data_IF_602139260219
#
_entry.id   IF_602139260219
#
_cell.length_a   1.000
_cell.length_b   1.000
_cell.length_c   1.000
_cell.angle_alpha   90.00
_cell.angle_beta   90.00
_cell.angle_gamma   90.00
#
_symmetry.space_group_name_H-M   'P 1'
#
loop_
_entity.id
_entity.type
_entity.pdbx_description
1 polymer ?
#
# COMPACT_ATOMS: atom_id res chain seq x y z
N UNK A 1 -13.43 64.95 41.43
CA UNK A 1 -12.51 64.03 40.10
C UNK A 1 -12.94 62.40 40.35
N UNK A 2 -13.95 62.12 39.83
CA UNK A 2 -13.68 60.70 39.79
C UNK A 2 -13.79 59.88 37.70
N UNK A 3 -12.78 59.01 37.67
CA UNK A 3 -13.00 58.77 36.39
C UNK A 3 -13.98 57.73 36.00
N UNK A 4 -14.34 58.10 35.33
CA UNK A 4 -15.79 57.33 34.44
C UNK A 4 -15.07 55.95 33.66
N UNK A 5 -14.67 54.94 34.23
CA UNK A 5 -14.03 53.44 33.60
C UNK A 5 -15.22 53.18 32.52
N UNK A 6 -14.51 52.94 31.33
CA UNK A 6 -15.18 52.39 30.09
C UNK A 6 -15.60 51.14 30.60
N UNK A 7 -17.16 50.42 29.72
CA UNK A 7 -17.34 49.43 30.05
C UNK A 7 -16.33 48.12 28.92
N UNK A 8 -15.67 47.32 29.80
CA UNK A 8 -14.76 46.54 29.39
C UNK A 8 -15.34 45.09 28.58
N UNK A 9 -16.73 45.56 28.00
CA UNK A 9 -17.09 44.29 27.73
C UNK A 9 -17.10 43.87 26.48
N UNK A 10 -16.96 44.77 25.66
CA UNK A 10 -16.32 44.57 23.96
C UNK A 10 -15.19 43.90 23.68
N UNK A 11 -14.14 43.56 24.23
CA UNK A 11 -13.30 43.02 24.02
C UNK A 11 -13.24 41.65 24.34
N UNK A 12 -14.15 40.69 25.18
CA UNK A 12 -14.50 39.79 25.92
C UNK A 12 -15.17 38.80 24.60
N UNK A 13 -16.55 39.62 23.77
CA UNK A 13 -17.40 38.52 23.05
C UNK A 13 -16.26 38.30 21.99
N UNK A 14 -15.14 38.93 21.34
CA UNK A 14 -14.22 38.38 19.98
C UNK A 14 -13.40 37.28 20.62
N UNK A 15 -13.03 36.28 21.90
CA UNK A 15 -12.19 35.89 21.76
C UNK A 15 -12.88 33.84 21.76
N UNK A 16 -14.41 34.12 21.18
CA UNK A 16 -15.05 32.90 21.70
C UNK A 16 -15.59 32.51 20.40
N UNK A 17 -14.71 32.37 19.05
CA UNK A 17 -15.31 32.10 17.90
C UNK A 17 -14.07 31.13 17.02
N UNK A 18 -13.43 30.49 17.71
CA UNK A 18 -12.18 29.74 17.04
C UNK A 18 -11.71 28.57 17.97
N UNK A 19 -12.40 27.62 18.90
CA UNK A 19 -12.13 26.41 19.11
C UNK A 19 -13.01 25.87 17.98
N UNK A 20 -12.60 25.52 16.78
CA UNK A 20 -13.09 24.43 15.70
C UNK A 20 -12.56 23.65 16.28
N UNK A 21 -13.33 22.82 17.04
CA UNK A 21 -13.58 21.04 17.30
C UNK A 21 -13.04 20.58 15.80
N UNK A 22 -11.30 20.07 15.24
CA UNK A 22 -11.25 19.67 14.24
C UNK A 22 -11.88 18.21 14.29
N UNK A 23 -12.66 18.04 13.38
CA UNK A 23 -13.35 16.94 13.07
C UNK A 23 -12.54 15.87 13.01
N UNK A 24 -12.78 14.73 13.61
CA UNK A 24 -11.67 13.68 13.23
C UNK A 24 -11.65 13.11 11.81
N UNK A 25 -10.69 13.03 10.86
CA UNK A 25 -10.41 12.69 9.59
C UNK A 25 -10.72 11.04 9.03
N UNK A 26 -11.41 10.62 8.64
CA UNK A 26 -11.28 9.03 8.83
C UNK A 26 -10.82 8.45 7.04
N UNK A 27 -10.36 7.61 6.79
CA UNK A 27 -9.97 7.00 5.80
C UNK A 27 -10.15 5.48 5.45
N UNK A 28 -10.88 5.07 5.10
CA UNK A 28 -11.07 3.23 4.81
C UNK A 28 -9.62 3.07 3.27
N UNK A 29 -8.74 2.42 4.28
CA UNK A 29 -7.83 1.15 4.11
C UNK A 29 -8.21 0.01 3.45
N UNK A 30 -8.64 -0.28 2.53
CA UNK A 30 -8.55 -1.65 1.86
C UNK A 30 -7.52 -2.20 1.26
N UNK A 31 -6.98 -3.38 1.50
CA UNK A 31 -6.17 -3.88 1.00
C UNK A 31 -6.07 -5.23 0.73
N UNK A 32 -4.70 -6.19 -0.02
CA UNK A 32 -4.15 -7.05 -0.65
C UNK A 32 -2.96 -7.58 -0.37
N UNK A 33 -2.52 -8.76 -0.51
CA UNK A 33 -1.60 -9.34 -0.34
C UNK A 33 -1.26 -10.93 -0.77
N UNK A 34 -0.38 -11.10 -1.00
CA UNK A 34 0.17 -12.76 -1.85
C UNK A 34 -1.33 -13.36 -2.29
N UNK A 35 -1.62 -12.75 -3.33
CA UNK A 35 -2.96 -13.09 -4.34
C UNK A 35 -2.93 -13.65 -5.19
N UNK A 36 -1.52 -13.93 -5.33
CA UNK A 36 -0.63 -15.12 -6.32
C UNK A 36 -1.45 -15.53 -7.01
N UNK A 37 -1.81 -14.83 -8.60
CA UNK A 37 -2.29 -15.18 -9.52
C UNK A 37 -3.93 -15.99 -9.51
N UNK A 38 -4.64 -15.52 -8.17
CA UNK A 38 -5.89 -16.04 -8.05
C UNK A 38 -6.89 -15.29 -8.96
N UNK A 39 -6.68 -15.30 -10.19
CA UNK A 39 -7.81 -14.45 -10.46
C UNK A 39 -9.28 -14.95 -10.33
N UNK A 40 -9.44 -16.11 -11.10
CA UNK A 40 -11.09 -16.46 -10.87
C UNK A 40 -10.64 -17.52 -9.10
N UNK A 41 -12.29 -17.45 -9.03
CA UNK A 41 -12.67 -18.02 -7.95
C UNK A 41 -11.99 -19.31 -7.22
N UNK A 42 -11.46 -19.30 -5.66
CA UNK A 42 -11.07 -20.67 -5.44
C UNK A 42 -12.27 -21.47 -4.75
N UNK A 43 -11.98 -23.21 -4.25
CA UNK A 43 -12.26 -23.43 -3.07
C UNK A 43 -11.41 -22.70 -1.74
N UNK A 44 -12.45 -23.55 -1.02
CA UNK A 44 -11.46 -23.05 0.64
C UNK A 44 -9.92 -22.99 0.72
N UNK A 45 -9.42 -23.66 0.54
CA UNK A 45 -8.05 -23.99 0.46
C UNK A 45 -7.17 -23.21 -0.86
N UNK A 46 -7.77 -22.27 -1.53
CA UNK A 46 -7.37 -21.45 -2.31
C UNK A 46 -6.37 -22.39 -3.41
N UNK A 47 -7.27 -23.56 -4.03
CA UNK A 47 -7.31 -24.41 -4.96
C UNK A 47 -8.13 -24.13 -5.63
N UNK A 48 -8.15 -25.14 -7.35
CA UNK A 48 -9.52 -24.79 -7.95
C UNK A 48 -10.98 -24.97 -7.10
N UNK A 49 -11.68 -24.43 -7.47
CA UNK A 49 -13.29 -24.22 -7.41
C UNK A 49 -13.95 -25.43 -8.23
N UNK A 50 -14.53 -26.09 -7.89
CA UNK A 50 -15.22 -27.96 -8.69
C UNK A 50 -16.38 -27.96 -8.27
N UNK A 51 -16.43 -27.16 -7.20
CA UNK A 51 -17.80 -27.38 -6.24
C UNK A 51 -18.23 -26.36 -5.80
N UNK A 52 -19.19 -25.76 -5.57
CA UNK A 52 -19.66 -24.92 -4.24
C UNK A 52 -19.47 -25.40 -3.19
N UNK A 53 -19.56 -24.01 -2.18
CA UNK A 53 -19.11 -22.80 -2.03
C UNK A 53 -17.61 -22.90 -2.44
N UNK A 54 -17.41 -21.43 -3.34
CA UNK A 54 -16.12 -20.96 -3.97
C UNK A 54 -16.42 -19.63 -3.56
N UNK A 55 -14.67 -18.94 -3.36
CA UNK A 55 -14.11 -18.04 -2.51
C UNK A 55 -13.51 -17.23 -3.39
N UNK A 56 -13.44 -15.84 -2.67
CA UNK A 56 -12.10 -15.00 -3.78
C UNK A 56 -12.42 -15.12 -5.02
N UNK A 57 -11.35 -14.54 -5.95
CA UNK A 57 -11.34 -14.61 -7.22
C UNK A 57 -11.90 -12.88 -7.74
N UNK A 58 -11.49 -12.32 -8.57
CA UNK A 58 -11.21 -10.66 -9.10
C UNK A 58 -12.33 -10.34 -8.90
N UNK A 59 -13.27 -10.94 -9.79
CA UNK A 59 -14.35 -11.12 -9.86
C UNK A 59 -15.62 -10.30 -8.56
N UNK A 60 -15.26 -11.01 -7.70
CA UNK A 60 -15.78 -11.30 -6.39
C UNK A 60 -15.71 -10.09 -5.72
N UNK A 61 -13.92 -10.02 -5.47
CA UNK A 61 -13.56 -8.37 -4.67
C UNK A 61 -14.05 -6.85 -5.96
N UNK A 62 -14.31 -6.96 -7.10
CA UNK A 62 -14.86 -6.11 -7.69
C UNK A 62 -15.68 -5.46 -6.93
N UNK A 63 -16.69 -6.66 -6.42
CA UNK A 63 -18.07 -6.00 -6.19
C UNK A 63 -17.96 -5.36 -4.80
N UNK A 64 -16.98 -6.29 -4.18
CA UNK A 64 -16.72 -5.87 -2.76
C UNK A 64 -16.18 -4.22 -2.59
N UNK A 65 -15.38 -4.19 -3.37
CA UNK A 65 -14.61 -2.97 -3.78
C UNK A 65 -15.39 -1.88 -3.74
N UNK A 66 -16.13 -2.14 -4.73
CA UNK A 66 -17.16 -0.91 -5.21
C UNK A 66 -18.42 -0.82 -4.54
N UNK A 67 -18.50 -1.40 -3.26
CA UNK A 67 -19.75 -1.56 -2.26
C UNK A 67 -18.83 -0.85 -1.22
N UNK A 68 -18.10 -1.14 -0.82
CA UNK A 68 -16.87 -0.34 0.07
C UNK A 68 -16.57 1.15 -0.05
N UNK A 69 -16.27 1.04 -0.90
CA UNK A 69 -15.93 2.78 -2.00
C UNK A 69 -17.21 3.62 -1.49
N UNK A 70 -18.24 3.20 -1.90
CA UNK A 70 -19.43 3.63 -2.20
C UNK A 70 -20.24 4.10 -1.04
N UNK A 71 -19.36 3.70 0.37
CA UNK A 71 -19.88 4.14 1.83
C UNK A 71 -18.56 5.01 2.17
N UNK A 72 -17.40 5.18 1.87
CA UNK A 72 -16.60 5.51 2.37
C UNK A 72 -16.36 6.86 1.66
N UNK A 73 -16.20 7.96 2.17
CA UNK A 73 -15.51 9.51 1.48
C UNK A 73 -14.50 9.17 1.53
N UNK A 74 -13.49 9.18 1.87
CA UNK A 74 -12.20 9.01 1.92
C UNK A 74 -11.53 7.30 1.58
N UNK A 75 -10.79 6.81 0.84
CA UNK A 75 -10.60 5.27 0.76
C UNK A 75 -9.25 5.24 -0.34
N UNK A 76 -8.32 4.13 -0.01
CA UNK A 76 -7.24 3.69 -0.65
C UNK A 76 -7.44 2.23 -0.84
N UNK A 77 -7.07 1.83 -2.05
CA UNK A 77 -6.99 0.06 -2.48
C UNK A 77 -5.46 0.29 -2.66
N UNK A 78 -5.36 -0.45 -1.96
CA UNK A 78 -3.36 -0.91 -1.75
C UNK A 78 -3.24 -2.87 -1.89
N UNK A 79 -2.35 -2.35 -2.44
CA UNK A 79 -1.66 -3.42 -2.59
C UNK A 79 -0.19 -4.46 -2.15
N UNK A 80 -0.16 -5.12 -1.00
CA UNK A 80 1.48 -5.41 -0.41
C UNK A 80 1.92 -6.32 -1.01
N UNK A 81 1.58 -6.35 -2.36
CA UNK A 81 3.14 -7.34 -3.12
C UNK A 81 2.73 -9.07 -3.52
N UNK A 82 3.31 -9.59 -4.30
CA UNK A 82 2.76 -10.97 -4.75
C UNK A 82 1.84 -11.31 -5.23
N UNK A 83 1.10 -10.07 -6.69
CA UNK A 83 0.46 -10.51 -7.56
C UNK A 83 0.56 -11.74 -8.13
N UNK A 84 1.84 -11.67 -8.65
CA UNK A 84 2.77 -12.72 -9.43
C UNK A 84 2.63 -13.79 -9.17
N UNK A 85 3.24 -14.92 -10.06
CA UNK A 85 2.94 -16.60 -9.64
C UNK A 85 1.95 -17.02 -8.97
N UNK A 86 2.03 -18.27 -9.04
CA UNK A 86 0.66 -19.25 -8.55
C UNK A 86 -0.02 -19.87 -9.40
N UNK A 87 -0.45 -19.59 -10.45
CA UNK A 87 -1.62 -19.99 -11.37
C UNK A 87 -1.06 -20.17 -12.86
N UNK A 88 -1.41 -21.26 -13.68
CA UNK A 88 -1.60 -20.91 -15.15
C UNK A 88 -1.52 -19.75 -15.70
N UNK A 89 -2.81 -18.41 -14.88
CA UNK A 89 -2.85 -17.01 -15.54
C UNK A 89 -1.46 -16.84 -15.54
N UNK A 90 -0.89 -16.65 -14.55
CA UNK A 90 1.04 -15.84 -14.47
C UNK A 90 1.35 -16.51 -15.20
N UNK A 91 1.41 -18.11 -15.83
CA UNK A 91 2.74 -18.78 -16.23
C UNK A 91 2.47 -18.53 -17.90
N UNK A 92 0.95 -17.94 -18.19
CA UNK A 92 0.29 -17.97 -19.70
C UNK A 92 0.59 -16.17 -20.00
N UNK A 93 -0.04 -15.41 -19.13
CA UNK A 93 -0.12 -14.19 -19.30
C UNK A 93 0.91 -12.80 -18.55
N UNK A 94 2.08 -13.39 -17.86
CA UNK A 94 3.00 -13.34 -17.49
C UNK A 94 3.22 -11.89 -16.72
N UNK A 95 1.96 -11.53 -15.93
CA UNK A 95 1.89 -10.32 -15.31
C UNK A 95 0.91 -9.38 -15.83
N UNK A 96 0.45 -9.88 -17.24
CA UNK A 96 -0.38 -8.59 -17.96
C UNK A 96 -1.66 -8.85 -17.54
N UNK A 97 -2.29 -10.14 -16.97
CA UNK A 97 -3.35 -9.95 -16.41
C UNK A 97 -3.49 -9.56 -14.84
N UNK A 98 -2.21 -9.24 -13.50
CA UNK A 98 -2.32 -8.57 -12.22
C UNK A 98 -2.46 -7.22 -13.40
N UNK A 99 -1.91 -5.91 -14.15
CA UNK A 99 -1.92 -5.16 -14.65
C UNK A 99 -3.26 -5.14 -15.14
N UNK A 100 -3.89 -5.71 -15.78
CA UNK A 100 -5.43 -5.94 -16.20
C UNK A 100 -6.11 -5.51 -15.18
N UNK A 101 -6.40 -6.82 -14.27
CA UNK A 101 -6.99 -6.88 -13.43
C UNK A 101 -6.97 -5.41 -12.25
N UNK A 102 -5.99 -5.30 -11.70
CA UNK A 102 -5.59 -4.52 -10.78
C UNK A 102 -6.07 -2.53 -11.82
N UNK A 103 -6.12 -2.66 -12.68
CA UNK A 103 -6.40 -1.48 -13.22
C UNK A 103 -7.85 -1.50 -13.31
N UNK A 104 -8.61 -2.69 -13.43
CA UNK A 104 -10.11 -2.89 -13.72
C UNK A 104 -10.40 -2.13 -12.08
N UNK A 105 -10.14 -2.69 -11.20
CA UNK A 105 -10.30 -3.08 -9.83
C UNK A 105 -9.75 -1.75 -9.26
N UNK A 106 -9.40 -0.74 -9.60
CA UNK A 106 -8.94 0.68 -9.75
C UNK A 106 -8.14 0.84 -8.32
N UNK A 107 -6.88 0.05 -8.21
CA UNK A 107 -6.41 0.22 -7.16
C UNK A 107 -4.90 1.74 -7.12
N UNK A 108 -4.99 1.77 -5.69
CA UNK A 108 -4.22 3.30 -5.85
C UNK A 108 -2.83 3.02 -5.93
N UNK A 109 -2.45 1.83 -4.97
CA UNK A 109 -0.54 1.84 -4.90
C UNK A 109 -0.77 0.39 -4.70
N UNK A 110 0.45 -0.40 -5.15
CA UNK A 110 1.10 -1.46 -5.09
C UNK A 110 2.58 -1.62 -4.35
N UNK A 111 2.78 -2.12 -3.31
CA UNK A 111 4.23 -3.00 -3.04
C UNK A 111 4.84 -3.66 -3.86
N UNK A 112 5.94 -3.13 -4.54
CA UNK A 112 7.04 -4.69 -4.82
C UNK A 112 6.59 -6.13 -4.28
N UNK A 113 6.41 -7.04 -4.28
CA UNK A 113 6.80 -8.44 -3.46
C UNK A 113 8.08 -8.97 -4.02
N UNK A 114 8.28 -10.09 -3.75
CA UNK A 114 9.41 -11.08 -3.84
C UNK A 114 9.04 -11.73 -5.61
N UNK A 115 8.21 -12.06 -6.02
CA UNK A 115 7.34 -13.01 -6.53
C UNK A 115 6.66 -11.94 -7.61
N UNK A 116 6.82 -10.78 -7.72
CA UNK A 116 7.33 -9.45 -9.28
C UNK A 116 8.50 -10.02 -10.09
N UNK A 117 9.73 -10.79 -9.34
CA UNK A 117 10.70 -10.28 -9.87
C UNK A 117 10.98 -12.01 -10.49
N UNK A 118 9.70 -12.68 -10.85
CA UNK A 118 10.48 -14.33 -10.85
C UNK A 118 10.56 -14.53 -12.43
N UNK A 119 9.96 -13.52 -13.00
CA UNK A 119 10.67 -13.60 -14.47
C UNK A 119 11.70 -12.25 -14.94
N UNK A 120 12.41 -12.54 -13.94
CA UNK A 120 13.49 -10.90 -13.64
C UNK A 120 13.06 -9.69 -13.72
N UNK A 121 14.32 -8.69 -14.28
CA UNK A 121 13.55 -7.53 -14.56
C UNK A 121 12.95 -7.28 -15.65
N UNK A 122 13.12 -7.52 -16.74
CA UNK A 122 12.35 -7.40 -17.71
C UNK A 122 11.11 -7.99 -18.15
N UNK A 123 10.95 -9.09 -17.43
CA UNK A 123 9.05 -9.78 -17.05
C UNK A 123 8.77 -8.97 -15.96
N UNK A 124 9.18 -7.65 -14.89
CA UNK A 124 8.74 -6.93 -14.47
C UNK A 124 8.37 -5.93 -15.10
N UNK A 125 9.22 -5.28 -15.61
CA UNK A 125 9.15 -4.04 -16.62
C UNK A 125 7.57 -4.21 -17.72
N UNK A 126 7.85 -5.51 -18.37
CA UNK A 126 6.76 -5.80 -19.64
C UNK A 126 6.69 -7.17 -19.14
N UNK A 127 4.81 -7.38 -19.10
CA UNK A 127 4.04 -6.49 -19.51
C UNK A 127 3.75 -5.45 -18.37
N UNK A 128 3.53 -5.67 -16.69
CA UNK A 128 3.25 -5.32 -15.99
C UNK A 128 3.56 -3.51 -15.40
N UNK A 129 5.01 -3.12 -15.46
CA UNK A 129 5.15 -1.82 -15.28
C UNK A 129 4.72 -0.87 -16.43
N UNK A 130 4.71 -1.35 -17.64
CA UNK A 130 4.08 -0.34 -18.83
C UNK A 130 2.98 -0.11 -18.67
N UNK A 131 2.14 -1.65 -18.20
CA UNK A 131 0.71 -1.30 -18.18
C UNK A 131 -0.11 -0.94 -17.21
N UNK A 132 0.63 -1.17 -15.70
CA UNK A 132 -0.33 -1.13 -14.62
C UNK A 132 -0.82 0.50 -14.35
N UNK A 133 -2.04 0.95 -13.52
CA UNK A 133 -1.92 2.41 -13.78
C UNK A 133 -2.05 3.32 -12.15
N UNK A 134 -1.93 2.25 -11.91
CA UNK A 134 -1.56 2.37 -9.76
C UNK A 134 -0.25 2.64 -9.60
N UNK A 135 0.40 3.57 -8.56
CA UNK A 135 2.00 3.74 -8.08
C UNK A 135 2.37 2.41 -7.24
N UNK A 136 3.42 1.96 -8.27
CA UNK A 136 4.21 0.45 -8.01
C UNK A 136 5.28 1.19 -7.36
N UNK A 137 5.39 0.96 -5.86
CA UNK A 137 6.35 1.41 -4.53
C UNK A 137 7.52 0.24 -4.31
N UNK A 138 8.68 0.85 -4.25
CA UNK A 138 9.65 0.60 -3.01
C UNK A 138 10.66 1.32 -2.73
N UNK A 139 10.55 1.83 -1.45
CA UNK A 139 11.69 2.69 -0.82
C UNK A 139 13.01 1.75 -1.29
N UNK A 140 13.61 0.76 -1.03
CA UNK A 140 14.96 -0.12 -0.19
C UNK A 140 15.20 -0.90 -1.38
N UNK A 141 14.94 -0.60 -2.48
CA UNK A 141 15.42 -1.24 -3.46
C UNK A 141 15.89 -0.45 -4.80
N UNK A 142 17.42 -0.08 -4.70
CA UNK A 142 18.14 0.97 -5.60
C UNK A 142 18.79 -0.18 -6.67
N UNK A 143 18.54 0.39 -7.87
CA UNK A 143 19.28 -0.07 -9.02
C UNK A 143 20.65 0.82 -9.02
N UNK A 144 21.71 0.36 -9.98
CA UNK A 144 22.81 0.09 -10.21
C UNK A 144 22.95 1.16 -11.44
N UNK A 145 24.27 1.84 -11.93
CA UNK A 145 24.18 2.14 -13.32
C UNK A 145 23.66 1.69 -14.37
N UNK A 146 24.05 0.39 -14.08
CA UNK A 146 23.92 -0.29 -15.33
C UNK A 146 22.21 -0.43 -15.72
N UNK A 147 21.21 -0.51 -14.91
CA UNK A 147 19.81 -1.20 -14.65
C UNK A 147 18.99 0.21 -14.50
N UNK A 148 19.76 1.41 -13.81
CA UNK A 148 19.60 2.50 -13.28
C UNK A 148 18.46 2.96 -14.83
N UNK A 149 19.01 3.62 -15.89
CA UNK A 149 18.20 4.16 -17.05
C UNK A 149 17.17 2.82 -17.48
N UNK A 150 17.05 1.79 -17.11
CA UNK A 150 16.06 1.39 -17.64
C UNK A 150 14.71 1.04 -16.71
N UNK A 151 14.95 1.00 -15.60
CA UNK A 151 13.98 0.76 -14.26
C UNK A 151 13.76 2.14 -13.64
N UNK A 152 14.31 3.00 -13.65
CA UNK A 152 14.40 4.48 -12.70
C UNK A 152 13.28 5.20 -13.35
N UNK A 153 12.06 5.36 -12.21
CA UNK A 153 10.94 5.66 -12.45
C UNK A 153 9.50 5.02 -13.16
N UNK A 154 9.88 3.50 -13.35
CA UNK A 154 9.11 2.31 -13.01
C UNK A 154 8.44 1.87 -11.97
N UNK A 155 9.36 2.61 -11.04
CA UNK A 155 8.08 2.45 -9.75
C UNK A 155 9.31 3.85 -8.94
N UNK A 156 8.41 4.20 -7.53
CA UNK A 156 8.76 5.37 -6.51
C UNK A 156 9.34 4.66 -5.48
N UNK A 157 9.66 5.56 -4.69
CA UNK A 157 9.96 5.35 -2.75
C UNK A 157 8.61 5.32 -2.22
N UNK A 158 8.07 6.32 -2.67
CA UNK A 158 6.83 6.86 -1.87
C UNK A 158 5.97 7.39 -2.65
N UNK A 159 4.43 7.91 -2.58
CA UNK A 159 3.33 8.96 -3.19
C UNK A 159 2.72 9.65 -1.73
N UNK A 160 2.46 10.35 -2.80
CA UNK A 160 1.37 11.25 -1.82
C UNK A 160 -0.07 11.35 -2.63
N UNK A 161 -1.26 11.08 -1.96
CA UNK A 161 -1.80 11.26 -2.27
C UNK A 161 -3.05 12.36 -1.13
N UNK A 162 -3.95 12.75 -2.07
CA UNK A 162 -4.55 14.11 -1.46
C UNK A 162 -5.99 14.06 -1.66
N UNK A 163 -6.39 14.26 -0.61
CA UNK A 163 -7.83 14.34 -0.09
C UNK A 163 -8.12 15.27 0.69
N UNK A 164 -9.06 16.68 -0.09
CA UNK A 164 -9.08 17.99 0.14
C UNK A 164 -8.08 18.18 0.35
N UNK A 165 -7.83 19.18 2.32
CA UNK A 165 -6.75 20.00 2.31
C UNK A 165 -5.67 18.71 3.32
N UNK A 166 -6.36 17.27 3.29
CA UNK A 166 -5.50 16.18 3.69
C UNK A 166 -4.50 15.69 2.74
N UNK A 167 -3.73 15.13 3.44
CA UNK A 167 -1.80 14.28 2.69
C UNK A 167 -1.95 13.39 3.01
N UNK A 168 -2.10 12.00 2.59
CA UNK A 168 -1.68 11.03 2.89
C UNK A 168 -0.51 10.50 2.48
N UNK A 169 0.57 10.08 2.58
CA UNK A 169 2.55 9.59 2.31
C UNK A 169 2.08 8.02 2.23
N UNK A 170 2.51 7.49 1.19
CA UNK A 170 2.73 6.31 1.41
C UNK A 170 4.08 5.60 0.97
N UNK A 171 4.84 4.84 1.44
CA UNK A 171 6.01 4.67 1.36
C UNK A 171 6.17 2.81 1.04
N UNK A 172 6.91 2.11 -0.08
CA UNK A 172 6.91 1.20 -0.10
C UNK A 172 8.21 0.31 0.79
N UNK A 173 8.05 -1.00 0.33
CA UNK A 173 9.17 -1.32 0.42
C UNK A 173 9.05 -2.84 0.26
N UNK A 174 10.15 -3.48 0.16
CA UNK A 174 10.18 -5.25 -0.32
C UNK A 174 11.31 -6.12 0.26
N UNK A 175 10.96 -7.49 0.84
CA UNK A 175 11.91 -8.17 1.09
C UNK A 175 13.41 -8.39 0.60
N UNK A 176 14.42 -7.86 1.96
CA UNK A 176 16.07 -8.03 1.72
C UNK A 176 15.90 -9.39 1.12
N UNK A 177 15.48 -10.73 1.35
CA UNK A 177 15.45 -11.95 0.79
C UNK A 177 15.09 -12.03 -0.69
N UNK A 178 14.61 -11.05 -1.27
CA UNK A 178 14.23 -10.95 -2.64
C UNK A 178 15.29 -11.75 -3.66
N UNK A 179 16.48 -11.40 -3.50
CA UNK A 179 17.58 -12.11 -4.63
C UNK A 179 17.87 -13.67 -3.98
N UNK A 180 17.43 -14.14 -2.84
CA UNK A 180 17.27 -15.69 -2.94
C UNK A 180 16.04 -16.40 -3.08
N UNK A 181 15.39 -15.92 -2.65
CA UNK A 181 13.54 -16.12 -3.15
C UNK A 181 13.21 -15.83 -5.06
N UNK A 182 13.51 -15.19 -5.34
CA UNK A 182 13.56 -14.83 -7.04
C UNK A 182 14.34 -14.49 -7.73
N UNK A 183 14.78 -14.15 -8.95
CA UNK A 183 15.18 -13.67 -9.59
C UNK A 183 15.86 -12.22 -10.09
N UNK A 184 16.01 -11.53 -9.28
CA UNK A 184 15.98 -9.80 -9.63
C UNK A 184 17.49 -9.37 -9.79
N UNK A 185 18.07 -10.52 -10.35
CA UNK A 185 19.54 -10.01 -10.77
C UNK A 185 20.41 -9.56 -9.85
N UNK A 186 21.63 -8.94 -10.16
CA UNK A 186 22.87 -8.69 -9.98
C UNK A 186 22.93 -7.26 -9.34
N UNK A 187 21.86 -6.48 -10.54
CA UNK A 187 21.77 -4.61 -10.96
C UNK A 187 20.88 -4.33 -9.79
N UNK A 188 19.94 -5.20 -8.89
CA UNK A 188 19.35 -4.64 -7.68
C UNK A 188 19.87 -4.48 -6.50
N UNK A 189 20.11 -3.89 -5.78
CA UNK A 189 20.47 -3.64 -4.54
C UNK A 189 19.23 -3.71 -3.29
N UNK A 190 19.05 -4.30 -2.60
CA UNK A 190 17.34 -4.52 -1.58
C UNK A 190 18.24 -3.88 -0.14
N UNK A 191 18.26 -2.91 -0.18
CA UNK A 191 18.83 -2.38 1.21
C UNK A 191 17.50 -3.06 2.38
N UNK A 192 18.42 -2.17 3.98
CA UNK A 192 17.21 -2.71 5.26
C UNK A 192 15.89 -2.04 4.76
N UNK A 193 15.33 -2.35 5.29
CA UNK A 193 13.85 -1.57 5.48
C UNK A 193 13.57 -0.75 6.05
N UNK A 194 14.01 -0.78 7.46
CA UNK A 194 13.54 0.44 8.00
C UNK A 194 14.50 1.20 7.92
N UNK A 195 15.86 0.99 7.62
CA UNK A 195 16.75 2.43 7.06
C UNK A 195 15.90 2.87 6.08
N UNK A 196 16.22 2.20 4.92
CA UNK A 196 15.53 3.12 3.71
C UNK A 196 14.16 3.58 4.23
N UNK A 197 13.09 3.24 4.74
CA UNK A 197 12.04 3.70 5.49
C UNK A 197 12.13 5.30 6.20
N UNK A 198 13.16 4.89 6.88
CA UNK A 198 13.16 6.55 8.03
C UNK A 198 13.29 7.55 7.27
N UNK A 199 14.34 7.22 5.85
CA UNK A 199 14.70 8.20 4.93
C UNK A 199 13.77 8.89 4.62
N UNK A 200 12.92 8.29 3.76
CA UNK A 200 11.53 8.74 2.92
C UNK A 200 10.75 8.89 3.74
N UNK A 201 10.22 8.62 4.91
CA UNK A 201 9.19 8.84 6.26
C UNK A 201 9.79 10.52 6.64
N UNK A 202 11.22 10.99 7.23
CA UNK A 202 11.78 11.84 7.40
C UNK A 202 11.42 13.17 6.15
N UNK A 203 11.74 12.62 4.85
CA UNK A 203 11.35 13.58 3.67
C UNK A 203 9.75 13.82 3.64
N UNK A 204 8.50 13.02 3.70
CA UNK A 204 7.71 13.36 3.55
C UNK A 204 6.79 14.27 4.53
N UNK A 205 7.82 13.55 5.82
CA UNK A 205 7.18 14.96 7.39
C UNK A 205 7.68 16.17 6.95
N UNK A 206 8.84 16.53 6.83
CA UNK A 206 9.33 17.62 5.68
C UNK A 206 8.45 18.16 4.52
N UNK A 207 7.55 17.80 4.10
CA UNK A 207 6.94 17.93 3.18
C UNK A 207 5.83 18.55 3.48
N UNK A 208 5.32 18.40 5.19
CA UNK A 208 4.13 18.67 5.81
C UNK A 208 3.23 17.36 5.35
N UNK A 209 3.62 16.26 5.59
CA UNK A 209 2.92 15.38 5.16
C UNK A 209 2.77 14.57 6.85
N UNK A 210 1.57 14.35 7.78
CA UNK A 210 1.57 13.51 8.73
C UNK A 210 0.91 12.55 8.99
N UNK A 211 0.45 11.99 7.74
CA UNK A 211 -0.06 10.70 7.87
C UNK A 211 0.64 9.94 6.72
N UNK A 212 1.37 8.55 7.14
CA UNK A 212 2.40 7.58 6.72
C UNK A 212 1.66 6.57 7.05
N UNK A 213 1.57 6.22 5.74
CA UNK A 213 1.69 4.12 6.02
C UNK A 213 2.57 3.44 5.10
N UNK A 214 3.44 2.53 5.70
CA UNK A 214 4.12 1.66 5.22
C UNK A 214 3.60 0.85 4.35
N UNK A 215 3.88 0.26 3.30
CA UNK A 215 3.28 -0.47 2.64
C UNK A 215 4.05 -1.39 2.06
N UNK A 216 4.11 -3.05 2.22
CA UNK A 216 5.12 -3.33 1.76
C UNK A 216 4.78 -4.72 2.07
N UNK A 217 6.26 -5.61 1.57
CA UNK A 217 6.41 -7.18 1.06
C UNK A 217 7.56 -7.87 2.02
N UNK A 218 7.75 -7.51 3.10
CA UNK A 218 8.64 -8.36 4.18
C UNK A 218 8.02 -8.97 5.42
N UNK A 219 6.96 -9.61 5.38
CA UNK A 219 6.56 -10.35 6.48
C UNK A 219 6.74 -9.61 7.77
N UNK A 220 5.51 -10.35 8.28
CA UNK A 220 4.96 -9.72 9.78
C UNK A 220 6.06 -9.51 10.61
N UNK A 221 6.65 -9.86 11.13
CA UNK A 221 7.79 -9.88 11.87
C UNK A 221 8.56 -8.50 11.54
N UNK A 222 8.71 -8.53 10.46
CA UNK A 222 9.66 -7.22 9.57
C UNK A 222 8.57 -5.66 10.04
N UNK A 223 7.48 -6.47 9.49
CA UNK A 223 6.33 -5.22 9.47
C UNK A 223 5.99 -4.91 11.21
N UNK A 224 6.31 -5.52 11.92
CA UNK A 224 6.12 -5.05 13.51
C UNK A 224 7.66 -4.07 13.86
N UNK A 225 8.68 -4.76 13.38
CA UNK A 225 9.55 -4.01 13.71
C UNK A 225 9.54 -2.55 12.92
N UNK A 226 9.41 -2.28 11.57
CA UNK A 226 8.95 -1.32 10.83
C UNK A 226 8.36 -0.12 11.78
N UNK A 227 6.85 -0.86 12.27
CA UNK A 227 5.41 0.16 13.22
C UNK A 227 6.72 0.28 14.32
N UNK A 228 7.68 -0.02 15.22
CA UNK A 228 8.66 -0.11 16.43
C UNK A 228 9.65 1.40 15.81
N UNK A 229 10.27 0.43 14.80
CA UNK A 229 11.63 1.57 14.70
C UNK A 229 11.45 2.73 13.41
N UNK A 230 10.33 2.76 12.75
CA UNK A 230 10.53 4.03 11.38
C UNK A 230 9.82 4.72 11.74
N UNK A 231 10.08 5.97 12.88
CA UNK A 231 9.10 7.05 13.39
C UNK A 231 8.48 7.65 12.35
N UNK A 232 7.62 8.12 12.53
CA UNK A 232 6.58 8.67 11.64
C UNK A 232 5.46 8.11 10.97
N UNK A 233 5.78 6.73 10.91
CA UNK A 233 4.64 5.80 10.30
C UNK A 233 3.37 5.59 11.23
N UNK A 234 2.29 5.80 10.91
CA UNK A 234 1.24 5.55 11.32
C UNK A 234 0.50 4.01 11.28
N UNK A 235 0.83 3.71 10.18
CA UNK A 235 0.16 2.48 9.71
C UNK A 235 1.06 1.52 8.81
N UNK A 236 0.96 0.12 9.32
CA UNK A 236 1.62 -0.50 7.91
C UNK A 236 1.00 -1.81 7.08
N UNK A 237 0.77 -1.86 6.53
CA UNK A 237 -0.29 -3.01 5.66
C UNK A 237 1.67 -3.86 5.33
N UNK A 238 1.11 -5.36 5.50
CA UNK A 238 1.72 -5.91 5.01
C UNK A 238 1.68 -7.20 4.19
N UNK A 239 2.63 -8.21 3.58
CA UNK A 239 2.25 -9.03 3.34
C UNK A 239 3.63 -10.43 3.08
N UNK A 240 3.53 -11.29 2.13
CA UNK A 240 4.46 -11.78 2.75
C UNK A 240 4.53 -13.29 2.85
N UNK A 241 4.06 -13.10 4.49
CA UNK A 241 4.19 -14.39 5.49
C UNK A 241 2.76 -15.18 5.52
N UNK A 242 1.75 -14.99 4.60
CA UNK A 242 0.28 -15.12 4.55
C UNK A 242 -0.26 -15.17 5.82
N UNK A 243 -0.10 -14.04 6.63
CA UNK A 243 -0.71 -13.97 8.01
C UNK A 243 -1.80 -13.47 8.19
N UNK A 244 -3.16 -14.04 9.05
CA UNK A 244 -4.38 -13.99 9.14
C UNK A 244 -4.61 -12.88 10.56
N UNK A 245 -5.27 -11.92 10.54
CA UNK A 245 -5.54 -11.42 11.90
C UNK A 245 -6.42 -11.34 11.69
N UNK A 246 -7.57 -11.07 12.64
CA UNK A 246 -9.20 -11.54 13.14
C UNK A 246 -9.33 -10.94 14.68
N UNK A 247 -10.12 -9.82 14.57
CA UNK A 247 -10.88 -9.46 15.50
C UNK A 247 -12.44 -9.63 16.02
N UNK A 248 -13.44 -10.73 16.15
CA UNK A 248 -14.28 -10.57 16.14
C UNK A 248 -14.77 -12.08 17.18
N UNK A 249 -16.06 -12.22 17.41
CA UNK A 249 -16.50 -13.83 18.29
C UNK A 249 -16.64 -14.60 16.76
N UNK A 250 -15.66 -15.87 16.96
CA UNK A 250 -15.99 -16.69 15.88
C UNK A 250 -17.26 -17.63 15.83
N UNK A 251 -18.25 -16.77 14.89
CA UNK A 251 -19.32 -17.36 14.38
C UNK A 251 -19.19 -18.26 13.08
N UNK A 252 -17.71 -18.75 12.61
CA UNK A 252 -17.56 -19.71 11.41
C UNK A 252 -16.61 -20.56 12.34
N UNK A 253 -16.80 -21.80 13.30
CA UNK A 253 -16.71 -23.53 13.04
C UNK A 253 -18.02 -23.93 13.30
#
# INVERSE_FOLDING_TARGET
MCPRALPSLLLQLLLLCLCACAADWELALLHTNDVHARVEETNKDSGKCTKPPCFAGVARRFTKIRELRSRETNSLLLDAGDQFQGTVWFNLYKGAEAAHFMNKLGYDAMALGNHEFDNGVDGLIKPFLQDVNCTVLSANIQPDSTLAPTISGSYLAFKIFNFGSEKVGIVGYTSKETPALSLPGPHLIFEDEVTALQREVNKLTTLGVNKIIALGHSGFAVDQEIAKKVRGVDVVIGGHTNTFLYTGTDTCL
#
